data_IF_643325575893
#
_entry.id   IF_643325575893
#
_cell.length_a   1.000
_cell.length_b   1.000
_cell.length_c   1.000
_cell.angle_alpha   90.00
_cell.angle_beta   90.00
_cell.angle_gamma   90.00
#
_symmetry.space_group_name_H-M   'P 1'
#
loop_
_entity.id
_entity.type
_entity.pdbx_description
1 polymer ?
#
# COMPACT_ATOMS: atom_id res chain seq x y z
N UNK A 1 -11.00 -21.44 -16.77
CA UNK A 1 -10.59 -23.30 -15.85
C UNK A 1 -9.78 -23.87 -17.11
N UNK A 2 -8.46 -23.49 -17.83
CA UNK A 2 -7.94 -25.45 -18.42
C UNK A 2 -6.48 -23.92 -18.88
N UNK A 3 -5.28 -23.46 -18.59
CA UNK A 3 -4.11 -23.80 -18.93
C UNK A 3 -3.43 -23.16 -17.73
N UNK A 4 -2.95 -24.14 -17.26
CA UNK A 4 -1.51 -24.09 -16.10
C UNK A 4 -1.22 -25.75 -15.80
N UNK A 5 -1.00 -26.43 -16.94
CA UNK A 5 0.07 -27.90 -16.28
C UNK A 5 1.47 -27.68 -17.23
N UNK A 6 2.69 -27.93 -16.42
CA UNK A 6 3.72 -28.12 -16.71
C UNK A 6 4.54 -27.43 -16.61
N UNK A 7 5.13 -26.67 -15.82
CA UNK A 7 6.33 -26.25 -15.66
C UNK A 7 7.05 -26.34 -14.70
N UNK A 8 7.92 -27.99 -14.24
CA UNK A 8 8.52 -28.30 -13.33
C UNK A 8 9.76 -27.65 -13.81
N UNK A 9 10.28 -26.54 -13.08
CA UNK A 9 12.04 -26.54 -13.53
C UNK A 9 12.66 -27.63 -12.00
N UNK A 10 13.73 -28.01 -12.82
CA UNK A 10 15.01 -28.50 -12.37
C UNK A 10 15.74 -27.17 -11.50
N UNK A 11 15.13 -26.94 -10.51
CA UNK A 11 16.04 -26.20 -9.17
C UNK A 11 16.86 -27.41 -8.08
N UNK A 12 18.06 -26.71 -8.22
CA UNK A 12 18.75 -27.42 -7.35
C UNK A 12 18.36 -26.96 -5.94
N UNK A 13 17.80 -27.09 -5.05
CA UNK A 13 17.52 -27.16 -3.33
C UNK A 13 18.71 -26.72 -2.94
N UNK A 14 18.93 -25.80 -2.73
CA UNK A 14 19.99 -25.06 -1.50
C UNK A 14 20.03 -26.37 0.42
N UNK A 15 20.34 -26.70 0.29
CA UNK A 15 20.73 -27.12 1.64
C UNK A 15 20.46 -26.49 3.00
N UNK A 16 19.90 -26.87 3.95
CA UNK A 16 19.89 -25.96 4.99
C UNK A 16 21.47 -26.40 5.79
N UNK A 17 22.09 -26.87 5.36
CA UNK A 17 23.18 -26.99 5.90
C UNK A 17 24.57 -25.96 6.09
N UNK A 18 24.34 -25.30 4.56
CA UNK A 18 25.16 -23.90 4.45
C UNK A 18 25.08 -22.56 5.06
N UNK A 19 24.06 -22.61 5.99
CA UNK A 19 23.17 -21.64 6.51
C UNK A 19 24.19 -21.13 7.66
N UNK A 20 24.08 -22.12 8.36
CA UNK A 20 24.92 -22.38 9.97
C UNK A 20 26.73 -21.74 9.83
N UNK A 21 27.18 -21.60 8.41
CA UNK A 21 28.88 -21.24 8.18
C UNK A 21 28.81 -19.91 8.25
N UNK A 22 27.78 -19.21 7.68
CA UNK A 22 28.06 -17.29 7.50
C UNK A 22 27.70 -17.00 8.62
N UNK A 23 26.98 -17.54 9.67
CA UNK A 23 26.89 -16.22 11.04
C UNK A 23 27.80 -16.14 11.97
N UNK A 24 29.43 -17.25 11.52
CA UNK A 24 30.54 -16.48 12.86
C UNK A 24 30.97 -15.38 11.80
N UNK A 25 30.84 -14.54 10.91
CA UNK A 25 32.00 -13.81 10.24
C UNK A 25 31.37 -12.65 9.86
N UNK A 26 31.49 -11.75 11.40
CA UNK A 26 31.92 -10.31 10.99
C UNK A 26 30.85 -9.55 12.75
N UNK A 27 32.14 -9.49 13.59
CA UNK A 27 31.93 -8.42 14.96
C UNK A 27 33.01 -7.06 14.56
N UNK A 28 32.68 -5.96 13.78
CA UNK A 28 33.11 -5.26 13.99
C UNK A 28 31.89 -3.89 14.15
N UNK A 29 32.55 -3.34 15.29
CA UNK A 29 31.73 -1.90 16.43
C UNK A 29 31.23 -1.05 15.05
N UNK A 30 30.30 -0.35 15.23
CA UNK A 30 29.26 1.23 14.40
C UNK A 30 30.71 2.04 15.26
N UNK A 31 31.08 2.42 12.98
CA UNK A 31 31.85 3.49 13.12
C UNK A 31 30.74 4.96 13.05
N UNK A 32 30.84 6.03 13.77
CA UNK A 32 29.47 6.95 13.80
C UNK A 32 29.78 7.54 12.61
N UNK A 33 29.40 7.72 11.47
CA UNK A 33 28.82 8.11 9.90
C UNK A 33 28.49 9.47 10.56
N UNK A 34 29.36 10.86 10.22
CA UNK A 34 29.27 11.72 10.23
C UNK A 34 27.58 11.85 8.59
N UNK A 35 26.34 12.44 9.05
CA UNK A 35 25.65 12.75 8.14
C UNK A 35 26.15 13.58 6.41
N UNK A 36 26.06 12.48 5.64
CA UNK A 36 26.52 13.37 4.30
C UNK A 36 24.86 14.27 4.14
N UNK A 37 25.60 14.98 3.41
CA UNK A 37 24.56 16.15 2.62
C UNK A 37 23.23 15.30 2.49
N UNK A 38 22.25 15.42 2.31
CA UNK A 38 20.78 14.97 1.91
C UNK A 38 20.89 15.00 0.51
N UNK A 39 20.43 13.91 -0.62
CA UNK A 39 20.73 13.82 -1.71
C UNK A 39 19.11 14.12 -2.26
N UNK A 40 19.27 15.40 -3.08
CA UNK A 40 18.50 16.10 -3.70
C UNK A 40 16.60 15.63 -3.43
N UNK A 41 16.05 16.08 -2.91
CA UNK A 41 14.35 15.44 -2.62
C UNK A 41 13.93 15.02 -3.85
N UNK A 42 14.09 13.26 -3.70
CA UNK A 42 13.18 12.66 -4.28
C UNK A 42 12.05 12.88 -4.58
N UNK A 43 11.41 12.67 -6.02
CA UNK A 43 10.18 12.79 -6.85
C UNK A 43 9.65 11.16 -7.47
N UNK A 44 8.19 11.58 -7.26
CA UNK A 44 7.48 10.48 -7.97
C UNK A 44 8.11 10.33 -9.57
N UNK A 45 8.26 9.91 -10.28
CA UNK A 45 8.66 9.61 -11.46
C UNK A 45 6.63 10.19 -12.71
N UNK A 46 6.32 9.93 -11.98
CA UNK A 46 4.60 10.35 -12.58
C UNK A 46 3.54 10.97 -11.25
N UNK A 47 2.91 11.91 -11.26
CA UNK A 47 2.18 12.13 -10.51
C UNK A 47 0.21 12.33 -11.52
N UNK A 48 -0.43 11.66 -11.09
CA UNK A 48 -1.50 11.86 -11.21
C UNK A 48 -2.57 12.28 -10.65
N UNK A 49 -3.51 13.23 -10.98
CA UNK A 49 -4.79 14.09 -10.40
C UNK A 49 -6.06 13.50 -11.07
N UNK A 50 -7.08 13.23 -9.98
CA UNK A 50 -8.40 13.62 -9.97
C UNK A 50 -8.50 14.83 -10.26
N UNK A 51 -10.15 15.20 -11.16
CA UNK A 51 -10.20 16.59 -11.36
C UNK A 51 -11.41 16.63 -10.42
N UNK A 52 -12.44 16.07 -10.37
CA UNK A 52 -13.43 16.49 -9.91
C UNK A 52 -13.58 16.03 -8.25
N UNK A 53 -13.58 17.20 -7.46
CA UNK A 53 -13.28 17.67 -6.01
C UNK A 53 -11.74 17.57 -5.80
N UNK A 54 -11.10 17.68 -6.60
CA UNK A 54 -9.19 17.44 -6.54
C UNK A 54 -8.62 18.89 -7.10
N UNK A 55 -8.90 18.87 -8.33
CA UNK A 55 -8.49 20.21 -9.21
C UNK A 55 -9.12 20.99 -9.34
N UNK A 56 -10.62 20.93 -9.52
CA UNK A 56 -11.78 21.78 -8.63
C UNK A 56 -12.54 21.21 -7.63
N UNK A 57 -13.40 22.53 -7.06
CA UNK A 57 -14.37 21.71 -6.23
C UNK A 57 -15.77 22.04 -7.37
N UNK A 58 -16.37 20.85 -7.10
CA UNK A 58 -17.67 20.69 -7.75
C UNK A 58 -17.73 19.54 -8.68
N UNK A 59 -18.61 19.37 -10.00
CA UNK A 59 -18.57 17.95 -10.67
C UNK A 59 -19.02 18.53 -11.55
N UNK A 60 -18.45 18.38 -13.06
CA UNK A 60 -18.23 18.60 -14.45
C UNK A 60 -19.68 17.74 -14.74
N UNK A 61 -20.60 18.07 -14.45
CA UNK A 61 -21.88 17.45 -15.15
C UNK A 61 -22.33 17.64 -16.14
N UNK A 62 -22.60 16.80 -17.64
CA UNK A 62 -22.69 17.05 -18.62
C UNK A 62 -24.17 16.77 -18.35
N UNK A 63 -25.24 16.85 -17.78
CA UNK A 63 -26.68 17.06 -17.32
C UNK A 63 -26.38 18.09 -16.80
N UNK A 64 -26.02 19.23 -16.97
CA UNK A 64 -26.13 20.33 -15.82
C UNK A 64 -25.48 21.47 -16.99
N UNK A 65 -24.67 21.19 -17.81
CA UNK A 65 -24.22 22.07 -18.96
C UNK A 65 -24.78 22.04 -20.25
N UNK A 66 -25.31 23.66 -20.32
CA UNK A 66 -25.76 23.65 -21.73
C UNK A 66 -27.20 23.86 -21.82
N UNK A 67 -28.03 23.21 -20.60
CA UNK A 67 -29.13 22.75 -20.94
C UNK A 67 -30.47 23.68 -20.94
N UNK A 68 -30.39 25.22 -20.98
CA UNK A 68 -31.18 26.27 -21.40
C UNK A 68 -31.31 26.86 -22.54
N UNK A 69 -31.88 26.76 -23.97
CA UNK A 69 -31.72 27.74 -25.13
C UNK A 69 -32.31 27.31 -26.54
N UNK A 70 -33.20 27.63 -27.25
CA UNK A 70 -33.40 27.36 -27.95
C UNK A 70 -32.63 27.02 -28.96
N UNK A 71 -30.94 27.50 -29.11
CA UNK A 71 -30.31 27.65 -30.00
C UNK A 71 -29.13 26.79 -29.20
N UNK A 72 -28.77 25.57 -30.23
CA UNK A 72 -28.18 24.55 -29.70
C UNK A 72 -26.10 25.14 -29.87
N UNK A 73 -25.64 25.66 -29.33
CA UNK A 73 -23.90 25.76 -29.93
C UNK A 73 -24.08 23.53 -30.21
N UNK A 74 -22.86 24.26 -31.76
CA UNK A 74 -21.85 23.34 -31.63
C UNK A 74 -21.37 22.69 -30.46
N UNK A 75 -21.51 21.16 -30.36
CA UNK A 75 -20.74 20.23 -29.05
C UNK A 75 -20.98 21.14 -27.77
N UNK A 76 -21.25 20.05 -26.20
CA UNK A 76 -21.18 20.18 -25.57
C UNK A 76 -20.41 21.07 -24.76
N UNK A 77 -19.05 20.84 -24.83
CA UNK A 77 -17.54 21.66 -24.22
C UNK A 77 -17.70 22.93 -24.40
N UNK A 78 -18.18 23.37 -25.81
CA UNK A 78 -18.11 24.85 -26.26
C UNK A 78 -19.42 25.18 -25.45
N UNK A 79 -19.88 25.33 -24.55
CA UNK A 79 -21.11 25.95 -23.57
C UNK A 79 -19.80 26.14 -22.25
N UNK A 80 -18.78 25.69 -22.31
CA UNK A 80 -17.85 25.94 -21.12
C UNK A 80 -16.80 27.41 -21.19
N UNK A 81 -17.03 28.15 -20.34
CA UNK A 81 -16.21 29.23 -20.65
C UNK A 81 -15.49 29.61 -19.15
N UNK A 82 -14.24 30.54 -19.23
CA UNK A 82 -13.79 30.28 -17.72
C UNK A 82 -13.80 32.36 -17.48
N UNK A 83 -13.86 32.09 -16.16
CA UNK A 83 -13.69 33.71 -15.30
C UNK A 83 -12.59 33.30 -14.88
N UNK A 84 -12.13 34.73 -15.10
CA UNK A 84 -10.49 34.88 -14.44
C UNK A 84 -10.72 35.96 -13.44
N UNK A 85 -10.32 35.33 -12.24
CA UNK A 85 -10.24 36.11 -10.90
C UNK A 85 -9.20 35.85 -10.31
N UNK A 86 -9.15 36.68 -8.55
CA UNK A 86 -8.41 35.55 -7.85
C UNK A 86 -8.30 33.99 -7.52
N UNK A 87 -9.30 33.47 -8.12
CA UNK A 87 -10.32 32.02 -7.96
C UNK A 87 -10.50 32.02 -10.10
N UNK A 88 -9.93 31.42 -10.08
CA UNK A 88 -10.15 30.50 -11.70
C UNK A 88 -11.69 30.10 -11.94
N UNK A 89 -12.67 29.82 -12.49
CA UNK A 89 -13.91 28.95 -12.70
C UNK A 89 -14.28 28.89 -13.55
N UNK A 90 -14.60 28.02 -13.80
CA UNK A 90 -15.51 27.73 -15.05
C UNK A 90 -17.03 27.53 -14.80
N UNK A 91 -17.43 27.93 -16.15
CA UNK A 91 -18.95 28.35 -16.21
C UNK A 91 -19.55 27.84 -17.62
N UNK A 92 -20.66 27.83 -17.20
CA UNK A 92 -21.63 27.17 -18.25
C UNK A 92 -22.22 28.99 -18.73
N UNK A 93 -21.58 28.94 -20.32
CA UNK A 93 -21.71 30.39 -21.17
C UNK A 93 -23.59 30.38 -21.12
N UNK A 94 -24.18 29.74 -21.26
CA UNK A 94 -25.69 29.71 -21.03
C UNK A 94 -26.45 30.05 -19.55
N UNK A 95 -25.58 29.41 -18.55
CA UNK A 95 -26.41 29.79 -17.04
C UNK A 95 -25.19 29.95 -16.54
N UNK A 96 -24.35 31.36 -16.55
CA UNK A 96 -22.86 31.67 -15.92
C UNK A 96 -23.51 31.72 -14.52
N UNK A 97 -24.93 31.57 -13.77
CA UNK A 97 -25.33 32.27 -12.16
C UNK A 97 -25.40 30.77 -11.36
N UNK A 98 -25.29 29.72 -12.58
CA UNK A 98 -26.03 28.49 -11.67
C UNK A 98 -24.84 27.63 -11.03
N UNK A 99 -25.26 28.17 -10.00
CA UNK A 99 -24.02 27.26 -9.38
C UNK A 99 -23.70 25.86 -9.40
N UNK A 100 -25.02 25.29 -9.76
CA UNK A 100 -24.71 23.53 -10.31
C UNK A 100 -24.11 23.44 -11.29
N UNK A 101 -23.72 23.93 -12.16
CA UNK A 101 -23.00 24.36 -13.39
C UNK A 101 -21.38 25.03 -13.28
N UNK A 102 -20.88 25.06 -12.39
CA UNK A 102 -20.33 26.19 -12.05
C UNK A 102 -19.18 25.09 -11.14
N UNK A 103 -17.95 24.99 -11.98
CA UNK A 103 -16.93 24.60 -10.71
C UNK A 103 -15.81 25.45 -10.86
N UNK A 104 -14.93 25.69 -9.55
CA UNK A 104 -14.38 26.26 -8.76
C UNK A 104 -12.92 25.68 -8.51
N UNK A 105 -11.70 26.10 -9.56
CA UNK A 105 -10.75 25.52 -9.02
C UNK A 105 -9.94 25.76 -7.75
N UNK A 106 -8.96 24.62 -7.97
CA UNK A 106 -8.06 24.40 -6.19
C UNK A 106 -7.30 25.83 -6.63
N UNK A 107 -7.19 26.86 -5.30
CA UNK A 107 -6.55 28.21 -5.73
C UNK A 107 -4.81 27.58 -5.54
N UNK A 108 -4.82 26.75 -5.03
CA UNK A 108 -2.88 25.65 -5.41
C UNK A 108 -2.53 25.21 -6.47
N UNK A 109 -3.04 24.83 -7.25
CA UNK A 109 -3.11 23.75 -8.45
C UNK A 109 -2.37 23.91 -9.55
N UNK A 110 -2.40 25.58 -10.01
CA UNK A 110 -1.34 25.79 -10.43
C UNK A 110 -0.05 25.93 -10.25
N UNK A 111 -0.04 26.17 -8.97
CA UNK A 111 1.98 26.35 -8.48
C UNK A 111 2.06 24.84 -8.45
N UNK A 112 1.36 24.24 -8.40
CA UNK A 112 1.68 22.71 -8.02
C UNK A 112 1.94 22.05 -9.44
N UNK A 113 1.34 22.32 -10.58
CA UNK A 113 1.68 22.40 -11.21
C UNK A 113 2.69 22.53 -11.94
N UNK A 114 3.16 24.27 -11.91
CA UNK A 114 4.64 25.02 -12.13
C UNK A 114 5.77 23.94 -11.36
N UNK A 115 5.73 24.28 -9.77
CA UNK A 115 6.45 23.25 -9.24
C UNK A 115 6.66 21.75 -10.11
N UNK A 116 6.16 20.92 -10.38
CA UNK A 116 6.24 19.58 -10.83
C UNK A 116 6.46 19.52 -12.08
N UNK A 117 5.84 20.10 -13.06
CA UNK A 117 6.39 20.18 -14.65
C UNK A 117 7.75 21.60 -15.01
N UNK A 118 7.60 22.05 -14.53
CA UNK A 118 8.32 23.33 -15.01
C UNK A 118 10.15 22.80 -14.04
N UNK A 119 9.60 23.35 -12.52
CA UNK A 119 10.84 23.17 -11.50
C UNK A 119 11.45 21.86 -11.50
N UNK A 120 10.59 20.52 -11.44
CA UNK A 120 11.28 19.41 -11.12
C UNK A 120 11.33 18.69 -12.32
N UNK A 121 10.64 19.28 -13.74
CA UNK A 121 10.69 18.04 -14.58
C UNK A 121 9.74 16.57 -14.42
N UNK A 122 9.11 16.83 -13.72
CA UNK A 122 7.85 15.46 -13.20
C UNK A 122 7.09 15.49 -14.29
N UNK A 123 6.33 14.92 -14.93
CA UNK A 123 5.27 14.65 -15.70
C UNK A 123 4.02 14.22 -15.00
N UNK A 124 2.82 14.79 -15.51
CA UNK A 124 1.80 14.84 -14.65
C UNK A 124 0.52 14.33 -15.60
N UNK A 125 -0.02 13.06 -15.23
CA UNK A 125 -1.40 12.55 -15.54
C UNK A 125 -2.28 13.26 -15.06
N UNK A 126 -3.70 13.25 -15.77
CA UNK A 126 -5.07 13.06 -15.15
C UNK A 126 -5.80 11.83 -15.32
N UNK A 127 -6.03 11.27 -14.16
CA UNK A 127 -7.32 9.86 -14.05
C UNK A 127 -8.33 10.19 -13.80
N UNK A 128 -9.28 10.27 -14.25
CA UNK A 128 -10.90 10.25 -13.83
C UNK A 128 -11.61 9.83 -14.18
N UNK A 129 -13.09 9.43 -13.14
CA UNK A 129 -14.12 8.93 -13.49
C UNK A 129 -15.10 9.17 -13.78
N UNK A 130 -15.03 10.47 -14.48
CA UNK A 130 -16.03 11.57 -15.23
C UNK A 130 -16.42 10.48 -16.41
N UNK A 131 -17.47 10.56 -16.52
CA UNK A 131 -18.03 10.00 -18.00
C UNK A 131 -17.72 10.67 -19.53
N UNK A 132 -17.45 12.31 -19.19
CA UNK A 132 -17.01 13.13 -20.67
C UNK A 132 -15.96 13.43 -20.53
N UNK A 133 -15.36 12.88 -21.47
CA UNK A 133 -13.49 13.09 -21.54
C UNK A 133 -13.02 14.48 -22.37
N UNK A 134 -14.49 14.49 -23.27
CA UNK A 134 -14.66 15.84 -23.89
C UNK A 134 -14.37 17.06 -23.00
N UNK A 135 -15.48 17.51 -22.14
CA UNK A 135 -15.68 18.29 -21.34
C UNK A 135 -14.64 18.55 -20.03
N UNK A 136 -14.54 17.53 -19.61
CA UNK A 136 -13.28 17.64 -19.05
C UNK A 136 -12.17 18.24 -19.56
N UNK A 137 -11.65 17.62 -20.76
CA UNK A 137 -10.75 18.18 -21.71
C UNK A 137 -10.63 19.53 -22.26
N UNK A 138 -11.87 19.79 -22.26
CA UNK A 138 -12.03 21.57 -22.61
C UNK A 138 -11.65 22.38 -21.61
N UNK A 139 -12.47 21.73 -20.19
CA UNK A 139 -12.10 22.56 -18.79
C UNK A 139 -10.79 22.73 -18.70
N UNK A 140 -9.61 22.07 -18.61
CA UNK A 140 -8.13 21.53 -18.75
C UNK A 140 -7.47 22.82 -19.35
N UNK A 141 -8.01 22.60 -21.05
CA UNK A 141 -7.87 23.91 -21.85
C UNK A 141 -8.10 25.35 -21.55
N UNK A 142 -9.48 25.34 -20.65
CA UNK A 142 -9.29 26.81 -20.59
C UNK A 142 -8.45 27.63 -18.97
N UNK A 143 -8.14 26.86 -18.41
CA UNK A 143 -7.52 26.52 -17.24
C UNK A 143 -6.31 27.17 -17.77
N UNK A 144 -5.66 28.62 -16.90
CA UNK A 144 -4.65 28.88 -16.81
C UNK A 144 -3.37 28.26 -16.10
N UNK A 145 -2.34 28.27 -16.27
CA UNK A 145 -1.06 27.82 -15.20
C UNK A 145 -0.39 28.71 -15.73
N UNK A 146 0.42 29.79 -14.68
CA UNK A 146 1.10 30.87 -14.70
C UNK A 146 0.59 31.94 -13.60
N UNK A 147 1.20 33.15 -13.41
CA UNK A 147 1.22 34.17 -13.13
C UNK A 147 -0.15 34.86 -13.42
N UNK A 148 -1.18 34.81 -12.80
CA UNK A 148 -2.22 35.70 -13.16
C UNK A 148 -2.79 36.76 -13.16
N UNK A 149 -1.61 37.22 -11.62
CA UNK A 149 -1.31 39.07 -11.63
C UNK A 149 0.30 38.93 -11.72
N UNK A 150 0.78 40.02 -12.67
CA UNK A 150 2.09 40.44 -13.07
C UNK A 150 2.42 39.55 -13.68
N UNK A 151 3.02 40.31 -15.03
CA UNK A 151 4.49 39.69 -15.40
C UNK A 151 5.25 40.34 -15.02
N UNK A 152 6.01 40.17 -13.68
CA UNK A 152 7.23 39.95 -13.68
C UNK A 152 8.42 39.92 -15.26
N UNK A 153 9.06 40.99 -15.66
CA UNK A 153 10.58 40.67 -16.09
C UNK A 153 11.06 39.17 -16.34
N UNK A 154 10.41 38.03 -17.08
CA UNK A 154 11.09 36.85 -17.06
C UNK A 154 9.55 35.85 -16.53
N UNK A 155 9.03 36.30 -16.03
CA UNK A 155 7.47 35.32 -15.75
C UNK A 155 7.51 34.46 -17.17
N UNK A 156 7.15 33.60 -16.49
CA UNK A 156 6.67 32.06 -18.17
C UNK A 156 4.89 32.66 -18.48
N UNK A 157 4.83 32.44 -19.78
CA UNK A 157 3.87 33.12 -21.03
C UNK A 157 2.83 32.26 -19.55
N UNK A 158 1.60 32.53 -19.64
CA UNK A 158 -0.21 31.84 -19.09
C UNK A 158 -0.12 30.48 -20.18
N UNK A 159 -0.19 29.38 -20.35
CA UNK A 159 -0.05 27.91 -20.60
C UNK A 159 -1.20 27.76 -19.99
N UNK A 160 -2.22 26.75 -20.95
CA UNK A 160 -3.30 25.88 -20.25
C UNK A 160 -2.53 24.92 -19.65
N UNK A 161 -3.74 24.17 -18.35
CA UNK A 161 -3.16 23.08 -17.64
C UNK A 161 -3.20 22.12 -18.40
N UNK A 162 -4.14 21.95 -19.78
CA UNK A 162 -3.72 20.81 -20.31
C UNK A 162 -2.81 20.51 -21.48
N UNK A 163 -1.77 21.77 -22.01
CA UNK A 163 -1.07 21.57 -22.42
C UNK A 163 0.55 20.97 -21.74
N UNK A 164 0.56 20.83 -20.41
CA UNK A 164 1.46 20.65 -19.07
C UNK A 164 0.85 19.13 -18.80
N UNK A 165 0.17 18.59 -19.58
CA UNK A 165 -0.32 17.21 -18.95
C UNK A 165 0.20 16.37 -19.91
N UNK A 166 0.98 15.27 -19.54
CA UNK A 166 1.19 13.96 -19.93
C UNK A 166 0.61 12.93 -20.78
N UNK A 167 -0.34 12.60 -19.73
CA UNK A 167 -1.77 11.61 -20.20
C UNK A 167 -2.53 11.91 -19.79
N UNK A 168 -4.07 12.01 -20.76
CA UNK A 168 -5.06 12.09 -20.14
C UNK A 168 -5.79 10.27 -19.85
N UNK A 169 -6.37 10.18 -18.78
CA UNK A 169 -6.98 8.99 -18.78
C UNK A 169 -8.45 9.30 -18.12
N UNK A 170 -9.01 9.72 -18.77
CA UNK A 170 -10.89 9.80 -18.42
C UNK A 170 -11.69 8.86 -18.56
N UNK A 171 -12.31 8.43 -18.45
CA UNK A 171 -13.69 7.63 -18.76
C UNK A 171 -13.81 6.51 -17.12
N UNK A 172 -15.16 6.37 -17.36
CA UNK A 172 -16.21 5.92 -16.90
C UNK A 172 -15.93 3.96 -16.18
N UNK A 173 -14.29 3.79 -15.66
CA UNK A 173 -13.70 3.12 -15.15
C UNK A 173 -13.57 3.14 -14.02
N UNK A 174 -13.05 2.20 -13.25
CA UNK A 174 -12.66 2.15 -12.15
C UNK A 174 -10.98 2.12 -11.93
N UNK A 175 -10.68 3.14 -11.12
CA UNK A 175 -9.26 3.48 -10.85
C UNK A 175 -7.95 2.80 -11.50
N UNK A 176 -8.14 1.13 -11.10
CA UNK A 176 -7.19 0.51 -11.32
C UNK A 176 -7.17 0.20 -12.22
N UNK A 177 -8.02 0.26 -13.73
CA UNK A 177 -8.00 -0.01 -14.95
C UNK A 177 -7.00 1.32 -15.79
N UNK A 178 -7.27 2.58 -14.93
CA UNK A 178 -6.65 3.53 -15.62
C UNK A 178 -5.06 3.33 -15.61
N UNK A 179 -4.76 2.94 -13.86
CA UNK A 179 -3.17 3.17 -14.14
C UNK A 179 -2.70 1.63 -14.71
N UNK A 180 -2.96 0.55 -14.57
CA UNK A 180 -3.07 -0.24 -15.45
C UNK A 180 -2.42 0.67 -16.96
N UNK A 181 -3.73 1.14 -17.77
CA UNK A 181 -3.08 1.85 -18.82
C UNK A 181 -2.26 2.83 -18.58
N UNK A 182 -2.02 3.57 -17.85
CA UNK A 182 -0.74 4.44 -17.79
C UNK A 182 0.92 3.51 -17.43
N UNK A 183 0.84 2.78 -16.62
CA UNK A 183 1.81 1.60 -16.99
C UNK A 183 2.24 1.27 -18.19
N UNK A 184 0.99 0.71 -18.59
CA UNK A 184 1.31 0.14 -20.43
C UNK A 184 2.10 0.95 -21.39
N UNK A 185 1.27 2.58 -21.61
CA UNK A 185 1.55 3.48 -21.93
C UNK A 185 3.14 4.41 -21.31
N UNK A 186 3.10 4.30 -20.44
CA UNK A 186 4.28 4.90 -19.86
C UNK A 186 5.86 3.82 -19.56
N UNK A 187 5.41 2.70 -19.25
CA UNK A 187 6.83 1.76 -18.50
C UNK A 187 6.79 2.58 -17.05
N UNK A 188 6.22 3.32 -16.66
CA UNK A 188 6.71 3.74 -15.01
C UNK A 188 5.96 2.60 -14.13
N UNK A 189 6.48 2.11 -13.03
CA UNK A 189 6.02 1.17 -12.31
C UNK A 189 5.32 1.74 -10.82
N UNK A 190 4.29 1.26 -10.54
CA UNK A 190 3.02 1.66 -10.10
C UNK A 190 3.90 2.79 -8.77
N UNK A 191 4.99 1.83 -7.80
CA UNK A 191 5.88 2.34 -7.08
C UNK A 191 6.44 3.66 -6.72
N UNK A 192 6.53 4.32 -8.80
CA UNK A 192 7.04 5.27 -8.59
C UNK A 192 5.90 6.47 -9.20
N UNK A 193 4.62 6.05 -8.84
CA UNK A 193 3.70 7.44 -9.20
C UNK A 193 2.72 7.24 -7.78
N UNK A 194 2.14 8.61 -7.58
CA UNK A 194 1.41 9.25 -6.41
C UNK A 194 0.34 9.76 -7.17
N UNK A 195 -1.31 9.48 -6.73
CA UNK A 195 -2.12 9.80 -7.04
C UNK A 195 -2.67 11.28 -6.09
N UNK A 196 -3.31 12.21 -6.34
CA UNK A 196 -4.20 12.87 -5.85
C UNK A 196 -5.85 12.81 -6.05
N UNK A 197 -6.46 12.04 -4.86
CA UNK A 197 -8.11 11.75 -5.16
C UNK A 197 -9.12 12.19 -3.94
N UNK A 198 -10.18 12.71 -4.21
CA UNK A 198 -11.06 12.52 -2.82
C UNK A 198 -11.78 11.26 -2.39
N UNK A 199 -11.68 10.52 -3.29
CA UNK A 199 -12.62 9.56 -3.16
C UNK A 199 -11.79 8.31 -2.19
N UNK A 200 -12.11 8.23 -1.21
CA UNK A 200 -11.69 7.33 -0.41
C UNK A 200 -11.38 5.84 -0.83
N UNK A 201 -12.66 5.53 -1.38
CA UNK A 201 -12.87 3.53 -2.44
C UNK A 201 -11.26 3.63 -3.54
N UNK A 202 -10.95 4.57 -4.13
CA UNK A 202 -10.03 4.69 -4.82
C UNK A 202 -8.17 4.16 -3.81
N UNK A 203 -8.05 4.53 -2.61
CA UNK A 203 -6.87 3.62 -1.98
C UNK A 203 -6.85 2.08 -2.00
N UNK A 204 -7.99 1.64 -2.81
CA UNK A 204 -7.85 0.40 -3.41
C UNK A 204 -6.36 0.03 -4.71
N UNK A 205 -6.17 0.85 -5.02
CA UNK A 205 -5.48 1.16 -6.39
C UNK A 205 -3.86 1.16 -5.49
N UNK A 206 -3.86 1.75 -3.85
CA UNK A 206 -2.65 1.90 -3.52
C UNK A 206 -2.54 0.21 -2.80
N UNK A 207 -3.39 -0.21 -2.19
CA UNK A 207 -3.19 -1.33 -1.76
C UNK A 207 -2.57 -2.39 -2.69
N UNK A 208 -3.58 -2.43 -4.01
CA UNK A 208 -3.34 -3.77 -4.97
C UNK A 208 -2.31 -3.37 -6.37
N UNK A 209 -2.07 -1.81 -6.34
CA UNK A 209 -1.07 -1.37 -7.64
C UNK A 209 0.34 -1.24 -6.87
N UNK A 210 -0.11 -0.52 -5.80
CA UNK A 210 1.23 0.30 -5.14
C UNK A 210 1.51 2.13 -5.69
N UNK A 211 0.63 2.22 -6.14
CA UNK A 211 0.47 3.29 -6.62
C UNK A 211 0.37 4.08 -4.85
N UNK A 212 1.32 5.50 -4.82
CA UNK A 212 1.10 6.07 -3.68
C UNK A 212 -0.69 6.70 -3.33
N UNK A 213 -1.15 7.16 -2.55
CA UNK A 213 -2.31 7.80 -3.07
C UNK A 213 -2.65 8.80 -1.92
N UNK A 214 -2.84 9.76 -1.88
CA UNK A 214 -2.80 11.36 -1.05
C UNK A 214 -4.54 11.38 -1.33
N UNK A 215 -5.42 11.58 0.20
CA UNK A 215 -6.75 11.53 0.09
C UNK A 215 -6.43 13.15 0.31
N UNK A 216 -7.71 14.36 -0.64
CA UNK A 216 -7.84 15.11 -0.90
C UNK A 216 -8.88 15.48 -0.12
N UNK A 217 -9.60 16.98 0.15
CA UNK A 217 -10.52 17.23 0.88
C UNK A 217 -11.05 17.63 -0.67
N UNK A 218 -12.69 17.61 -0.13
CA UNK A 218 -13.73 17.81 -1.41
C UNK A 218 -13.64 19.11 -2.05
N UNK A 219 -13.03 19.88 -0.95
CA UNK A 219 -13.13 21.48 -1.38
C UNK A 219 -11.81 21.45 -2.31
N UNK A 220 -11.02 20.68 -2.63
CA UNK A 220 -10.16 20.76 -3.71
C UNK A 220 -8.59 20.37 -3.04
N UNK A 221 -7.31 20.42 -3.97
CA UNK A 221 -6.44 20.34 -3.31
C UNK A 221 -5.37 21.55 -3.00
N UNK A 222 -4.76 21.35 -2.04
CA UNK A 222 -4.20 22.41 -0.93
C UNK A 222 -2.45 22.38 -1.65
N UNK A 223 -1.26 23.35 -1.12
CA UNK A 223 -0.19 23.21 -1.05
C UNK A 223 0.31 22.17 0.09
N UNK A 224 -0.02 22.11 0.75
CA UNK A 224 -0.18 21.26 2.32
C UNK A 224 -0.85 19.86 1.78
N UNK A 225 -2.02 19.30 1.35
CA UNK A 225 -2.03 18.15 0.33
C UNK A 225 -0.80 17.75 -0.61
N UNK A 226 -0.34 18.51 -1.48
CA UNK A 226 0.52 18.51 -2.06
C UNK A 226 1.75 18.10 -1.43
N UNK A 227 2.41 19.08 -0.07
CA UNK A 227 3.46 18.24 0.44
C UNK A 227 3.25 16.74 1.51
N UNK A 228 2.29 16.85 1.98
CA UNK A 228 2.25 15.43 2.31
C UNK A 228 1.92 14.20 1.82
N UNK A 229 1.64 13.90 0.32
CA UNK A 229 1.14 13.02 -0.88
C UNK A 229 2.92 12.96 -1.13
N UNK A 230 3.52 13.95 -1.52
CA UNK A 230 4.79 13.86 -1.82
C UNK A 230 5.82 13.24 -0.64
N UNK A 231 5.85 13.53 0.24
CA UNK A 231 6.13 13.08 1.94
C UNK A 231 5.82 11.86 2.09
N UNK A 232 4.67 11.35 1.81
CA UNK A 232 4.07 9.41 2.02
C UNK A 232 4.55 9.19 0.65
N UNK A 233 4.65 9.39 -0.17
CA UNK A 233 5.35 8.95 -1.58
C UNK A 233 7.26 8.40 -1.32
N UNK A 234 7.56 9.65 -0.84
CA UNK A 234 9.27 9.57 -0.24
C UNK A 234 9.24 8.45 0.75
N UNK A 235 8.46 8.45 2.05
CA UNK A 235 8.56 7.34 2.66
C UNK A 235 8.42 5.82 1.99
N UNK A 236 7.15 5.51 1.26
CA UNK A 236 7.24 4.34 0.32
C UNK A 236 8.45 4.27 -0.54
N UNK A 237 9.38 5.00 -1.06
CA UNK A 237 10.26 4.99 -2.07
C UNK A 237 11.15 4.69 -1.08
N UNK A 238 11.56 4.79 -0.04
CA UNK A 238 12.70 4.55 0.53
C UNK A 238 12.85 3.55 1.19
N UNK A 239 11.72 2.55 1.64
CA UNK A 239 11.79 1.32 1.95
C UNK A 239 11.65 -0.08 0.37
N UNK A 240 11.92 0.83 -1.03
CA UNK A 240 11.98 0.20 -2.06
C UNK A 240 13.00 -0.77 -2.42
N UNK A 241 13.34 -1.85 -2.03
CA UNK A 241 14.53 -2.41 -2.84
C UNK A 241 14.04 -3.50 -3.65
N UNK A 242 13.99 -2.96 -5.16
CA UNK A 242 13.81 -3.77 -6.20
C UNK A 242 14.57 -5.36 -5.98
N UNK A 243 13.24 -6.31 -6.80
CA UNK A 243 13.42 -7.50 -6.85
C UNK A 243 14.34 -7.93 -7.32
N UNK A 244 15.78 -8.49 -7.22
CA UNK A 244 16.89 -8.54 -7.60
C UNK A 244 16.21 -9.32 -9.25
N UNK A 245 17.50 -9.82 -10.17
CA UNK A 245 17.44 -11.09 -11.01
C UNK A 245 17.91 -12.38 -9.78
N UNK A 246 18.72 -12.30 -9.33
CA UNK A 246 19.66 -13.60 -8.38
C UNK A 246 18.99 -12.98 -6.90
N UNK A 247 18.76 -14.22 -6.10
CA UNK A 247 19.01 -13.69 -4.67
C UNK A 247 20.18 -13.59 -3.63
N UNK A 248 20.97 -13.89 -4.89
CA UNK A 248 22.59 -13.97 -4.22
C UNK A 248 22.98 -12.06 -4.27
N UNK A 249 21.84 -11.67 -4.72
CA UNK A 249 22.31 -10.09 -5.13
C UNK A 249 21.95 -9.70 -3.37
N UNK A 250 21.20 -9.93 -3.12
CA UNK A 250 20.86 -9.35 -2.17
C UNK A 250 21.78 -10.27 -0.61
N UNK A 251 22.62 -9.09 -0.63
CA UNK A 251 23.97 -9.28 0.78
C UNK A 251 22.89 -9.22 2.58
N UNK A 252 22.31 -8.27 2.34
CA UNK A 252 21.95 -7.70 3.14
C UNK A 252 20.33 -8.41 3.60
N UNK A 253 19.78 -9.63 2.63
CA UNK A 253 18.49 -10.33 2.95
C UNK A 253 18.93 -11.09 4.55
N UNK A 254 17.51 -10.95 5.42
CA UNK A 254 17.91 -11.62 6.48
C UNK A 254 16.50 -12.63 6.79
N UNK A 255 15.95 -13.82 6.75
CA UNK A 255 15.19 -14.26 7.43
C UNK A 255 14.41 -13.78 8.62
N UNK A 256 13.09 -13.38 8.88
CA UNK A 256 12.22 -12.57 9.96
C UNK A 256 11.21 -13.91 10.24
N UNK A 257 10.60 -15.16 9.59
CA UNK A 257 9.54 -15.22 10.24
C UNK A 257 9.01 -16.56 8.80
N UNK A 258 8.03 -16.96 9.02
CA UNK A 258 7.53 -18.34 7.88
C UNK A 258 5.87 -17.50 7.84
N UNK A 259 5.50 -18.00 6.27
CA UNK A 259 4.59 -17.47 5.84
C UNK A 259 3.69 -18.62 5.53
N UNK A 260 2.22 -19.17 5.86
CA UNK A 260 1.65 -20.21 4.91
C UNK A 260 0.32 -19.60 4.18
N UNK A 261 0.37 -20.06 3.02
CA UNK A 261 -0.56 -19.48 2.21
C UNK A 261 -0.79 -20.89 0.94
N UNK A 262 -1.69 -20.07 0.07
CA UNK A 262 -1.94 -20.76 -1.05
C UNK A 262 -0.49 -21.19 -2.37
N UNK A 263 -0.78 -22.11 -2.93
CA UNK A 263 0.16 -22.17 -3.81
C UNK A 263 0.14 -20.98 -4.90
N UNK A 264 -0.88 -20.30 -5.90
CA UNK A 264 -0.86 -19.48 -5.84
C UNK A 264 -0.78 -18.08 -5.42
N UNK A 265 -0.21 -17.65 -4.24
CA UNK A 265 0.06 -16.41 -3.37
C UNK A 265 1.50 -17.22 -3.35
N UNK A 266 1.98 -18.67 -3.17
CA UNK A 266 2.63 -18.38 -3.34
C UNK A 266 3.97 -18.56 -4.02
N UNK A 267 3.64 -18.70 -5.30
CA UNK A 267 4.27 -17.99 -6.33
C UNK A 267 4.31 -16.30 -6.97
N UNK A 268 3.47 -16.13 -6.06
CA UNK A 268 3.26 -14.17 -6.18
C UNK A 268 4.35 -14.22 -5.49
N UNK A 269 4.78 -14.21 -4.18
CA UNK A 269 5.53 -13.86 -3.21
C UNK A 269 6.74 -14.86 -3.83
N UNK A 270 7.20 -15.60 -3.98
CA UNK A 270 8.53 -16.52 -4.95
C UNK A 270 8.80 -15.01 -5.92
N UNK A 271 8.24 -14.51 -6.62
CA UNK A 271 8.31 -13.62 -8.08
C UNK A 271 8.66 -11.89 -7.19
N UNK A 272 8.92 -11.70 -5.33
CA UNK A 272 8.27 -10.60 -5.37
C UNK A 272 7.29 -9.78 -5.40
N UNK A 273 6.23 -10.31 -5.48
CA UNK A 273 5.36 -9.86 -6.51
C UNK A 273 4.66 -9.85 -4.57
N UNK A 274 3.63 -8.65 -4.33
CA UNK A 274 2.43 -8.79 -3.33
C UNK A 274 1.70 -9.43 -3.07
N UNK A 275 0.57 -9.74 -2.04
CA UNK A 275 -0.89 -10.47 -2.14
C UNK A 275 -1.61 -9.93 -3.23
N UNK A 276 -2.53 -10.53 -3.87
CA UNK A 276 -3.39 -9.81 -4.26
C UNK A 276 -4.85 -9.76 -3.67
N UNK A 277 -5.98 -9.51 -4.38
CA UNK A 277 -7.26 -9.47 -3.89
C UNK A 277 -8.04 -10.72 -3.79
N UNK A 278 -8.18 -11.46 -2.52
CA UNK A 278 -9.15 -12.40 -2.23
C UNK A 278 -10.12 -12.64 -1.36
N UNK A 279 -10.88 -13.55 -1.76
CA UNK A 279 -12.10 -13.67 -1.00
C UNK A 279 -11.88 -14.41 0.80
N UNK A 280 -10.95 -13.91 0.92
CA UNK A 280 -10.17 -15.01 2.15
C UNK A 280 -10.46 -13.89 3.77
N UNK A 281 -11.01 -14.49 5.04
CA UNK A 281 -10.96 -13.48 5.66
C UNK A 281 -9.55 -13.30 6.09
N UNK A 282 -9.65 -11.91 6.63
CA UNK A 282 -8.37 -11.29 7.28
C UNK A 282 -8.09 -10.23 8.50
N UNK A 283 -7.62 -10.63 9.17
CA UNK A 283 -7.71 -9.75 10.67
C UNK A 283 -7.48 -8.35 10.10
N UNK A 284 -6.84 -8.70 9.87
CA UNK A 284 -5.73 -6.95 9.67
C UNK A 284 -5.74 -6.96 7.81
N UNK A 285 -6.98 -7.13 7.48
CA UNK A 285 -6.78 -6.83 5.73
C UNK A 285 -6.08 -7.23 4.74
N UNK A 286 -5.45 -6.81 3.88
CA UNK A 286 -5.41 -7.67 2.91
C UNK A 286 -3.59 -7.96 2.99
N UNK A 287 -3.09 -8.20 4.40
CA UNK A 287 -1.75 -8.34 4.62
C UNK A 287 -1.16 -10.22 4.29
N UNK A 288 0.38 -9.60 4.05
CA UNK A 288 1.01 -10.86 4.58
C UNK A 288 1.19 -11.10 5.84
N UNK A 289 0.99 -12.55 6.71
CA UNK A 289 0.88 -12.74 7.66
C UNK A 289 1.80 -13.86 8.14
N UNK A 290 3.05 -13.06 9.08
CA UNK A 290 4.38 -14.00 9.06
C UNK A 290 4.37 -14.18 10.63
N UNK A 291 4.90 -15.31 11.24
CA UNK A 291 4.74 -15.79 12.64
C UNK A 291 6.42 -16.43 12.69
N UNK A 292 6.75 -16.64 14.12
CA UNK A 292 8.12 -17.00 14.48
C UNK A 292 8.22 -18.78 14.15
N UNK A 293 6.57 -19.44 13.65
CA UNK A 293 6.80 -20.69 14.28
C UNK A 293 6.41 -21.27 12.99
N UNK A 294 6.56 -22.49 12.08
CA UNK A 294 6.22 -22.69 10.87
C UNK A 294 5.06 -23.98 10.97
N UNK A 295 4.34 -23.84 12.47
CA UNK A 295 3.28 -24.82 12.67
C UNK A 295 2.22 -23.65 12.56
N UNK A 296 2.43 -22.21 12.94
CA UNK A 296 1.31 -21.51 12.78
C UNK A 296 1.39 -20.73 11.26
N UNK A 297 2.40 -21.08 10.66
CA UNK A 297 2.02 -20.21 9.32
C UNK A 297 1.02 -21.88 8.52
N UNK A 298 1.85 -22.88 9.12
CA UNK A 298 0.84 -24.04 8.87
C UNK A 298 -1.04 -23.94 9.20
N UNK A 299 -1.19 -23.15 10.12
CA UNK A 299 -2.59 -22.93 10.47
C UNK A 299 -2.53 -21.47 9.57
N UNK A 300 -2.47 -20.97 8.67
CA UNK A 300 -2.88 -20.30 8.06
C UNK A 300 -2.81 -20.21 6.35
N UNK A 301 -2.47 -21.07 6.62
CA UNK A 301 -2.40 -21.86 5.12
C UNK A 301 -3.81 -22.61 4.83
N UNK A 302 -4.10 -23.19 5.86
CA UNK A 302 -5.36 -23.80 6.20
C UNK A 302 -6.84 -22.65 6.39
N UNK A 303 -6.63 -21.78 7.24
CA UNK A 303 -7.45 -20.54 7.64
C UNK A 303 -8.38 -20.14 6.25
N UNK A 304 -9.72 -21.04 6.58
CA UNK A 304 -10.73 -20.48 5.02
C UNK A 304 -10.61 -21.37 4.04
N UNK A 305 -9.64 -22.44 4.24
CA UNK A 305 -9.33 -23.30 2.83
C UNK A 305 -9.45 -24.69 3.51
N UNK A 306 -10.36 -24.59 4.56
CA UNK A 306 -10.24 -26.32 5.23
C UNK A 306 -11.01 -27.45 4.24
N UNK A 307 -11.21 -27.27 3.01
CA UNK A 307 -11.71 -27.88 2.31
C UNK A 307 -10.98 -28.53 1.06
N UNK A 308 -9.52 -27.41 0.71
CA UNK A 308 -8.50 -28.18 -0.09
C UNK A 308 -7.91 -29.17 0.03
N UNK A 309 -7.73 -29.80 -1.08
CA UNK A 309 -6.43 -31.00 -0.54
C UNK A 309 -4.80 -29.97 -0.30
N UNK A 310 -4.00 -31.41 0.67
CA UNK A 310 -3.33 -30.68 1.49
C UNK A 310 -2.02 -29.68 0.75
N UNK A 311 -1.86 -30.55 -0.83
CA UNK A 311 -0.83 -30.02 -1.76
C UNK A 311 -0.88 -28.55 -1.84
N UNK A 312 -2.03 -28.22 -2.22
CA UNK A 312 -1.97 -26.28 -1.97
C UNK A 312 -1.83 -26.07 -1.27
N UNK A 313 -1.44 -26.10 0.28
CA UNK A 313 -1.10 -25.54 1.22
C UNK A 313 0.88 -25.12 1.23
N UNK A 314 1.00 -24.43 1.07
CA UNK A 314 2.82 -23.94 1.26
C UNK A 314 3.16 -23.09 2.27
N UNK A 315 4.22 -23.45 2.66
CA UNK A 315 5.11 -22.87 3.85
C UNK A 315 6.24 -22.11 3.32
N UNK A 316 6.38 -21.49 4.02
CA UNK A 316 7.93 -20.34 3.02
C UNK A 316 8.40 -19.35 4.31
N UNK A 317 9.87 -19.42 4.11
CA UNK A 317 10.78 -18.76 4.47
C UNK A 317 10.74 -17.24 4.33
N UNK A 318 10.52 -16.29 5.19
CA UNK A 318 9.92 -15.15 4.62
C UNK A 318 11.41 -13.91 4.97
N UNK A 319 11.99 -13.35 3.95
CA UNK A 319 13.28 -12.83 3.97
C UNK A 319 12.88 -11.05 3.72
N UNK A 320 13.57 -10.70 4.69
CA UNK A 320 13.47 -8.98 4.12
C UNK A 320 14.51 -9.44 3.11
N UNK A 321 14.97 -8.33 1.75
CA UNK A 321 16.02 -7.91 1.08
C UNK A 321 16.60 -7.01 1.51
N UNK A 322 16.44 -6.20 2.69
CA UNK A 322 17.96 -5.00 3.04
C UNK A 322 17.28 -5.32 4.45
N UNK A 323 18.22 -5.90 5.79
CA UNK A 323 18.14 -5.68 6.84
C UNK A 323 18.20 -4.28 7.40
N UNK A 324 18.77 -3.81 6.68
CA UNK A 324 19.54 -2.13 7.44
C UNK A 324 18.01 -1.18 7.47
N UNK A 325 17.48 -1.62 6.03
CA UNK A 325 15.80 -0.67 5.76
C UNK A 325 14.95 -1.23 6.52
N UNK A 326 14.89 -2.88 6.76
CA UNK A 326 14.16 -3.72 7.65
C UNK A 326 13.55 -3.11 9.03
N UNK A 327 15.11 -2.98 9.82
CA UNK A 327 15.47 -1.98 10.90
C UNK A 327 14.80 -0.82 10.91
N UNK A 328 14.90 0.54 10.28
CA UNK A 328 14.32 1.93 10.23
C UNK A 328 13.04 1.53 9.46
N UNK A 329 12.70 0.96 9.13
CA UNK A 329 10.64 0.81 8.82
C UNK A 329 10.49 0.26 10.24
N UNK A 330 9.40 1.49 10.62
CA UNK A 330 8.09 2.09 11.63
C UNK A 330 7.43 0.35 11.63
N UNK A 331 7.47 -0.14 13.01
CA UNK A 331 6.80 -1.43 13.45
C UNK A 331 6.46 -1.21 14.56
N UNK A 332 5.08 -1.33 14.69
CA UNK A 332 3.98 -1.16 16.11
C UNK A 332 3.44 -2.45 16.77
N UNK A 333 3.64 -2.99 17.89
CA UNK A 333 2.53 -3.58 18.70
C UNK A 333 1.41 -2.94 18.93
N UNK A 334 0.09 -3.89 18.20
CA UNK A 334 -1.17 -3.78 18.50
C UNK A 334 -1.35 -4.63 19.37
N UNK A 335 -1.93 -4.55 20.64
CA UNK A 335 -3.03 -5.28 21.48
C UNK A 335 -3.77 -6.08 20.88
N UNK A 336 -4.26 -6.96 21.40
CA UNK A 336 -5.46 -7.76 20.97
C UNK A 336 -6.99 -7.50 21.10
N UNK A 337 -6.82 -6.75 22.26
CA UNK A 337 -8.15 -6.49 22.51
C UNK A 337 -7.74 -4.55 23.16
N UNK A 338 -7.81 -3.61 22.28
CA UNK A 338 -7.01 -2.42 21.95
C UNK A 338 -8.43 -1.53 21.07
N UNK A 339 -8.17 -0.51 21.25
CA UNK A 339 -8.68 0.92 20.23
C UNK A 339 -8.52 0.29 18.86
N UNK A 340 -7.78 -0.25 18.79
CA UNK A 340 -7.30 -0.61 17.05
C UNK A 340 -7.74 -1.94 16.74
N UNK A 341 -8.86 -1.80 16.38
CA UNK A 341 -9.77 -2.97 16.45
C UNK A 341 -9.07 -3.88 14.86
N UNK A 342 -9.23 -5.06 15.13
CA UNK A 342 -9.41 -6.06 13.75
C UNK A 342 -10.56 -5.89 12.95
N UNK A 343 -10.33 -6.13 11.26
CA UNK A 343 -11.26 -6.06 10.80
C UNK A 343 -12.24 -7.52 10.84
N UNK A 344 -13.55 -7.10 11.19
CA UNK A 344 -14.58 -7.95 11.61
C UNK A 344 -14.53 -9.04 10.22
N UNK A 345 -14.47 -9.24 9.43
CA UNK A 345 -14.53 -9.60 8.38
C UNK A 345 -14.38 -9.16 6.87
N UNK A 346 -13.12 -9.46 6.13
CA UNK A 346 -13.22 -8.47 5.00
C UNK A 346 -13.89 -8.89 3.70
N UNK A 347 -14.17 -9.54 3.89
CA UNK A 347 -15.16 -10.72 2.87
C UNK A 347 -16.44 -10.33 2.66
N UNK A 348 -17.14 -9.93 3.43
CA UNK A 348 -18.20 -9.28 3.47
C UNK A 348 -18.44 -7.66 3.17
N UNK A 349 -17.35 -6.92 3.29
CA UNK A 349 -16.84 -5.47 3.36
C UNK A 349 -16.77 -4.90 1.88
N UNK A 350 -17.72 -3.72 1.61
CA UNK A 350 -17.95 -2.92 0.42
C UNK A 350 -16.06 -2.71 0.08
N UNK A 351 -15.73 -2.28 -0.72
CA UNK A 351 -14.40 -1.61 -1.08
C UNK A 351 -14.23 -0.41 -0.44
N UNK A 352 -15.33 0.25 -0.16
CA UNK A 352 -15.24 1.63 0.92
C UNK A 352 -15.33 1.57 2.20
N UNK A 353 -15.83 0.51 2.90
CA UNK A 353 -15.82 -0.18 3.95
C UNK A 353 -14.50 -0.33 4.48
N UNK A 354 -13.77 -1.26 3.69
CA UNK A 354 -12.52 -1.56 3.65
C UNK A 354 -11.43 -0.53 3.35
N UNK A 355 -11.68 0.67 2.70
CA UNK A 355 -10.68 1.70 2.79
C UNK A 355 -10.99 2.59 3.90
N UNK A 356 -12.15 3.12 4.68
CA UNK A 356 -12.49 3.53 5.78
C UNK A 356 -12.01 2.87 6.85
N UNK A 357 -11.73 1.29 6.74
CA UNK A 357 -11.37 0.44 7.77
C UNK A 357 -9.93 1.23 8.03
N UNK A 358 -9.09 0.59 6.95
CA UNK A 358 -7.74 0.89 6.73
C UNK A 358 -7.53 2.49 7.23
N UNK A 359 -8.11 3.13 6.78
CA UNK A 359 -7.77 4.70 7.02
C UNK A 359 -8.42 4.93 7.91
N UNK A 360 -8.98 4.74 8.79
CA UNK A 360 -9.12 4.99 10.91
C UNK A 360 -7.91 3.82 11.10
N UNK A 361 -7.47 2.87 10.59
CA UNK A 361 -6.32 2.08 11.75
C UNK A 361 -5.14 3.06 11.48
N UNK A 362 -4.98 3.78 10.18
CA UNK A 362 -3.12 4.65 10.01
C UNK A 362 -3.77 5.76 10.83
N UNK A 363 -4.73 6.02 10.80
CA UNK A 363 -4.92 7.47 11.59
C UNK A 363 -5.35 7.08 13.34
N UNK A 364 -5.26 5.91 13.83
CA UNK A 364 -5.19 5.85 14.82
C UNK A 364 -3.88 4.93 15.51
N UNK A 365 -3.20 4.49 14.53
CA UNK A 365 -1.72 3.99 14.69
C UNK A 365 -0.69 5.66 14.68
N UNK A 366 -1.52 6.42 14.04
CA UNK A 366 -0.35 7.79 14.19
C UNK A 366 -0.97 8.29 15.61
N UNK A 367 -1.87 8.26 16.09
CA UNK A 367 -2.43 8.85 17.40
C UNK A 367 -1.52 8.51 18.50
N UNK A 368 -1.86 7.01 18.18
CA UNK A 368 -1.09 6.08 19.45
C UNK A 368 0.40 5.61 19.17
N UNK A 369 0.78 6.04 18.45
CA UNK A 369 2.37 5.36 18.13
C UNK A 369 3.33 7.11 17.27
N UNK A 370 2.36 7.92 16.64
CA UNK A 370 3.32 8.60 16.39
C UNK A 370 4.08 8.65 14.78
N UNK A 371 3.21 7.34 14.17
CA UNK A 371 3.54 6.90 13.33
C UNK A 371 2.98 6.71 11.71
N UNK A 372 3.88 7.33 10.98
CA UNK A 372 2.98 7.43 9.72
C UNK A 372 3.62 5.80 8.78
N UNK A 373 2.54 5.47 7.93
CA UNK A 373 2.95 4.53 6.68
C UNK A 373 4.09 4.85 5.89
N UNK A 374 4.85 4.08 5.51
CA UNK A 374 4.46 2.73 5.47
C UNK A 374 4.95 2.00 7.21
N UNK A 375 4.49 1.09 7.56
CA UNK A 375 4.56 0.67 8.85
C UNK A 375 4.75 -1.05 8.55
N UNK A 376 4.85 -1.82 9.83
CA UNK A 376 4.29 -2.90 10.01
C UNK A 376 3.70 -3.46 11.04
N UNK A 377 2.56 -4.31 11.25
CA UNK A 377 1.59 -4.93 12.94
C UNK A 377 2.67 -6.19 12.60
N UNK A 378 2.95 -5.86 14.23
CA UNK A 378 2.84 -7.18 14.99
C UNK A 378 1.68 -6.77 16.20
N UNK A 379 0.95 -8.38 16.21
CA UNK A 379 -0.11 -8.33 17.73
C UNK A 379 -0.20 -9.67 17.56
N UNK A 380 -0.77 -10.02 19.07
CA UNK A 380 -1.12 -11.77 19.03
C UNK A 380 -2.27 -12.40 19.08
N UNK A 381 -2.26 -13.42 18.26
CA UNK A 381 -3.62 -14.30 17.71
C UNK A 381 -3.92 -15.05 18.81
N UNK A 382 -5.30 -15.32 19.11
CA UNK A 382 -5.60 -16.15 20.03
C UNK A 382 -6.83 -16.72 19.03
N UNK A 383 -6.44 -18.33 19.24
CA UNK A 383 -7.05 -19.84 18.28
C UNK A 383 -8.85 -19.47 19.18
N UNK A 384 -9.32 -18.88 20.16
CA UNK A 384 -10.09 -19.19 20.08
C UNK A 384 -11.76 -19.78 19.33
N UNK A 385 -11.93 -18.93 18.40
CA UNK A 385 -13.07 -18.70 17.65
C UNK A 385 -12.68 -19.45 16.52
N UNK A 386 -11.42 -20.11 15.67
CA UNK A 386 -11.30 -20.59 14.60
C UNK A 386 -11.40 -21.99 14.00
N UNK A 387 -11.08 -23.11 15.36
CA UNK A 387 -10.91 -24.18 15.36
C UNK A 387 -12.62 -24.87 15.93
N UNK A 388 -12.89 -25.58 15.03
CA UNK A 388 -13.96 -26.14 15.03
C UNK A 388 -13.30 -27.65 15.66
N UNK A 389 -14.37 -27.63 16.74
CA UNK A 389 -13.56 -28.53 17.43
C UNK A 389 -13.09 -29.91 17.33
N UNK A 390 -13.84 -30.60 16.31
CA UNK A 390 -13.28 -31.76 15.59
C UNK A 390 -12.43 -31.68 14.51
N UNK A 391 -12.27 -30.78 13.78
CA UNK A 391 -11.47 -31.36 12.77
C UNK A 391 -9.70 -31.50 12.79
N UNK A 392 -9.33 -30.81 13.62
CA UNK A 392 -7.74 -30.73 14.29
C UNK A 392 -7.56 -31.29 15.79
N UNK A 393 -8.32 -31.73 16.05
CA UNK A 393 -8.32 -32.87 17.25
C UNK A 393 -7.54 -33.86 17.10
N UNK A 394 -6.22 -34.18 17.75
CA UNK A 394 -5.08 -34.70 17.85
C UNK A 394 -3.42 -34.25 16.76
N UNK A 395 -4.35 -33.30 16.25
CA UNK A 395 -3.39 -32.75 15.43
C UNK A 395 -2.32 -31.73 15.61
N UNK A 396 -1.28 -31.20 15.33
CA UNK A 396 -0.61 -30.11 16.06
C UNK A 396 -1.51 -28.78 15.56
N UNK A 397 -2.01 -28.65 15.02
CA UNK A 397 -3.06 -27.80 15.09
C UNK A 397 -3.52 -27.33 16.32
N UNK A 398 -4.22 -28.48 16.16
CA UNK A 398 -5.45 -28.74 17.23
C UNK A 398 -4.95 -28.15 19.72
N UNK A 399 -3.33 -28.53 18.98
CA UNK A 399 -2.51 -28.23 20.09
C UNK A 399 -2.61 -26.48 20.31
N UNK A 400 -2.79 -25.71 19.17
CA UNK A 400 -2.98 -24.21 19.52
C UNK A 400 -4.25 -23.52 20.22
N UNK A 401 -5.23 -24.57 20.41
CA UNK A 401 -6.36 -24.74 20.88
C UNK A 401 -5.86 -23.53 21.91
N UNK A 402 -7.02 -21.79 21.97
CA UNK A 402 -6.52 -21.04 23.27
C UNK A 402 -5.37 -20.56 23.54
N UNK A 403 -4.18 -21.41 22.84
CA UNK A 403 -3.03 -20.74 23.39
C UNK A 403 -2.77 -19.11 22.27
N UNK A 404 -2.10 -18.43 22.48
CA UNK A 404 -1.58 -17.21 22.06
C UNK A 404 -0.59 -16.98 21.27
N UNK A 405 -0.46 -16.93 20.26
CA UNK A 405 0.87 -16.55 19.45
C UNK A 405 1.27 -15.30 18.26
N UNK A 406 2.49 -15.16 18.19
CA UNK A 406 3.02 -14.20 17.05
C UNK A 406 2.64 -13.67 15.95
N UNK A 407 1.68 -12.98 15.62
CA UNK A 407 1.43 -12.31 13.93
C UNK A 407 1.83 -11.34 14.04
N UNK A 408 2.81 -10.93 12.69
CA UNK A 408 3.24 -10.04 12.06
C UNK A 408 2.53 -9.69 10.98
N UNK A 409 1.95 -8.06 10.35
CA UNK A 409 1.33 -8.11 8.99
C UNK A 409 2.07 -7.25 8.39
N UNK A 410 2.57 -7.53 7.38
CA UNK A 410 2.92 -7.08 6.02
C UNK A 410 2.28 -6.43 5.18
N UNK A 411 1.53 -5.37 5.10
CA UNK A 411 0.90 -4.79 3.68
C UNK A 411 1.06 -4.66 2.69
N UNK A 412 0.55 -4.86 1.74
CA UNK A 412 1.05 -4.92 0.10
C UNK A 412 1.71 -3.84 0.15
N UNK A 413 1.77 -2.64 0.46
CA UNK A 413 2.89 -1.79 -0.26
C UNK A 413 4.47 -1.96 0.22
N UNK A 414 4.50 -2.69 1.76
CA UNK A 414 5.95 -2.85 2.02
C UNK A 414 5.75 -3.98 1.70
N UNK A 415 5.21 -5.13 1.01
CA UNK A 415 5.63 -6.48 0.51
C UNK A 415 6.54 -6.21 -0.57
N UNK A 416 5.75 -5.85 -1.46
CA UNK A 416 6.67 -6.27 -2.93
C UNK A 416 7.68 -4.95 -3.05
N UNK A 417 7.99 -3.85 -2.29
CA UNK A 417 8.59 -3.39 -2.07
C UNK A 417 9.81 -3.75 -1.09
N UNK A 418 10.07 -4.67 0.10
CA UNK A 418 11.05 -5.35 0.76
C UNK A 418 11.18 -6.78 1.07
N UNK A 419 10.06 -7.57 0.53
CA UNK A 419 10.34 -8.77 0.97
C UNK A 419 10.50 -9.39 -0.22
N UNK A 420 10.56 -11.01 0.24
CA UNK A 420 10.52 -12.51 -1.19
C UNK A 420 10.25 -13.47 0.20
N UNK A 421 10.13 -14.39 -0.75
CA UNK A 421 9.92 -15.90 0.59
C UNK A 421 11.09 -17.03 -0.51
N UNK A 422 11.24 -17.85 0.40
CA UNK A 422 11.86 -19.09 0.20
C UNK A 422 11.32 -20.05 0.39
N UNK A 423 11.06 -20.99 -0.64
CA UNK A 423 10.50 -22.66 -0.32
C UNK A 423 11.26 -23.24 0.69
N UNK A 424 10.63 -24.31 1.39
CA UNK A 424 11.72 -25.11 2.41
C UNK A 424 11.74 -26.60 2.00
N UNK A 425 12.65 -26.99 2.11
CA UNK A 425 13.03 -28.22 1.49
C UNK A 425 11.94 -29.61 1.65
N UNK A 426 11.88 -30.26 0.62
CA UNK A 426 10.40 -31.27 1.13
C UNK A 426 10.15 -32.11 2.61
N UNK A 427 11.26 -32.39 2.66
CA UNK A 427 11.93 -32.72 4.14
C UNK A 427 11.33 -32.17 5.57
N UNK A 428 11.77 -30.56 5.28
CA UNK A 428 10.95 -29.58 6.32
C UNK A 428 9.30 -29.32 6.22
N UNK A 429 8.73 -29.18 5.07
CA UNK A 429 7.74 -29.00 4.69
C UNK A 429 7.06 -30.54 5.33
N UNK A 430 7.28 -31.36 4.47
CA UNK A 430 6.90 -32.86 4.98
C UNK A 430 6.58 -33.08 6.77
N UNK A 431 7.95 -32.36 7.50
CA UNK A 431 7.84 -32.80 9.01
C UNK A 431 6.74 -32.01 9.12
N UNK A 432 6.51 -30.12 9.24
CA UNK A 432 5.06 -29.45 9.58
C UNK A 432 3.94 -30.05 9.25
N UNK A 433 3.80 -30.88 8.12
CA UNK A 433 2.61 -31.47 8.26
C UNK A 433 2.67 -32.74 9.22
N UNK A 434 3.84 -33.71 9.33
CA UNK A 434 3.50 -34.73 10.32
C UNK A 434 2.96 -34.49 11.24
N UNK A 435 1.40 -35.17 11.14
CA UNK A 435 0.68 -35.50 12.76
C UNK A 435 1.34 -35.37 14.52
N UNK A 436 2.66 -36.49 13.78
CA UNK A 436 3.18 -37.51 14.91
C UNK A 436 4.30 -36.75 15.61
N UNK A 437 4.90 -35.56 15.09
CA UNK A 437 5.87 -35.40 15.49
C UNK A 437 5.59 -34.11 16.53
N UNK A 438 5.96 -34.62 18.01
CA UNK A 438 5.80 -33.74 18.99
C UNK A 438 6.04 -32.04 18.62
N UNK A 439 5.73 -31.54 19.20
CA UNK A 439 5.41 -29.84 18.96
C UNK A 439 6.45 -29.31 19.39
N UNK A 440 7.36 -28.26 19.19
CA UNK A 440 8.70 -27.54 19.46
C UNK A 440 7.98 -25.68 19.65
N UNK A 441 6.88 -26.08 20.30
CA UNK A 441 6.42 -24.69 20.55
C UNK A 441 7.25 -23.71 21.26
N UNK A 442 7.81 -24.25 22.10
CA UNK A 442 8.30 -23.23 23.50
C UNK A 442 9.38 -22.48 23.01
N UNK A 443 10.35 -23.20 21.92
CA UNK A 443 11.24 -22.26 21.51
C UNK A 443 11.59 -21.37 20.54
N UNK A 444 9.84 -21.17 19.91
CA UNK A 444 10.58 -19.49 18.89
C UNK A 444 9.18 -18.47 20.07
N UNK A 445 9.64 -17.29 20.43
CA UNK A 445 8.91 -16.27 20.62
C UNK A 445 9.86 -15.18 20.33
N UNK A 446 9.17 -14.36 19.70
CA UNK A 446 9.90 -12.53 18.78
C UNK A 446 10.30 -11.78 20.21
N UNK A 447 9.76 -12.08 21.47
CA UNK A 447 8.94 -11.45 22.50
C UNK A 447 11.54 -11.07 23.14
N UNK A 448 11.65 -12.85 23.32
CA UNK A 448 12.91 -12.99 23.72
C UNK A 448 14.46 -11.80 22.79
N UNK A 449 14.12 -11.99 21.73
CA UNK A 449 15.21 -11.17 20.80
C UNK A 449 14.43 -10.37 19.95
N UNK A 450 13.60 -10.27 19.54
CA UNK A 450 13.47 -9.13 18.31
C UNK A 450 13.00 -8.02 18.61
N UNK A 451 12.03 -7.81 20.22
CA UNK A 451 11.58 -6.44 20.28
C UNK A 451 12.42 -5.19 19.75
N UNK A 452 13.61 -5.38 20.58
CA UNK A 452 15.03 -4.18 20.67
C UNK A 452 15.78 -4.45 19.15
N UNK A 453 16.11 -5.82 18.68
CA UNK A 453 16.53 -5.47 17.39
C UNK A 453 15.88 -4.84 16.64
N UNK A 454 14.22 -4.77 16.14
CA UNK A 454 13.92 -4.80 15.34
C UNK A 454 13.13 -3.20 15.65
N UNK A 455 13.55 -2.38 16.45
CA UNK A 455 12.71 -1.05 16.92
C UNK A 455 10.73 -1.08 17.14
N UNK A 456 10.40 -2.38 17.59
CA UNK A 456 9.15 -2.50 17.58
C UNK A 456 8.99 -1.20 18.79
N UNK A 457 7.59 -0.71 18.98
CA UNK A 457 7.18 0.08 19.43
C UNK A 457 5.95 0.23 19.95
N UNK A 458 5.56 -0.08 21.57
CA UNK A 458 4.61 -0.13 22.29
C UNK A 458 3.74 1.07 22.87
N UNK A 459 2.54 0.47 22.98
CA UNK A 459 1.78 1.84 23.75
C UNK A 459 1.20 1.43 25.43
N UNK A 460 0.41 1.73 25.41
CA UNK A 460 -0.11 1.70 27.20
C UNK A 460 -1.10 0.45 26.81
N UNK A 461 -1.98 -0.02 26.03
CA UNK A 461 -2.38 -0.44 25.86
C UNK A 461 -1.98 -2.17 25.38
N UNK A 462 -1.27 -1.43 24.60
CA UNK A 462 -0.44 -2.92 24.62
C UNK A 462 0.34 -3.86 25.73
N UNK A 463 1.11 -2.69 26.77
CA UNK A 463 1.49 -3.19 27.76
C UNK A 463 0.76 -3.85 29.21
N UNK A 464 -0.48 -3.93 28.76
CA UNK A 464 -1.98 -3.94 29.74
C UNK A 464 -2.18 -5.22 29.10
N UNK A 465 -2.40 -5.74 27.61
CA UNK A 465 -2.68 -6.97 27.17
C UNK A 465 -1.19 -7.90 27.09
N UNK A 466 -0.40 -7.61 27.35
CA UNK A 466 1.04 -8.75 28.16
C UNK A 466 0.55 -8.97 29.61
N UNK A 467 0.48 -7.91 30.57
CA UNK A 467 0.60 -7.89 31.61
C UNK A 467 -0.78 -9.20 32.08
N UNK A 468 -1.83 -8.74 31.27
CA UNK A 468 -3.22 -9.41 31.47
C UNK A 468 -2.88 -10.90 31.27
N UNK A 469 -1.92 -11.15 30.22
CA UNK A 469 -1.93 -12.63 29.76
C UNK A 469 -0.63 -12.97 30.15
N UNK A 470 -0.20 -12.40 31.69
CA UNK A 470 1.40 -13.04 32.26
C UNK A 470 2.30 -13.40 31.19
N UNK A 471 2.71 -12.36 30.10
CA UNK A 471 3.40 -12.17 29.26
C UNK A 471 4.72 -11.03 29.83
N UNK A 472 5.86 -11.42 29.20
CA UNK A 472 7.27 -10.68 29.43
C UNK A 472 6.95 -9.73 28.21
N UNK A 473 6.93 -8.77 28.36
CA UNK A 473 7.19 -7.43 27.55
C UNK A 473 8.65 -6.59 27.82
N UNK A 474 8.78 -6.51 29.14
CA UNK A 474 10.02 -5.93 29.48
C UNK A 474 11.15 -6.83 29.15
N UNK A 475 11.80 -6.05 28.37
CA UNK A 475 13.21 -6.98 28.05
C UNK A 475 14.12 -6.62 28.82
N UNK A 476 14.43 -8.03 29.94
CA UNK A 476 15.44 -8.03 31.08
C UNK A 476 16.54 -8.06 29.90
N UNK A 477 17.75 -7.24 30.32
CA UNK A 477 19.37 -7.45 29.55
C UNK A 477 19.50 -8.69 29.85
N UNK A 478 20.07 -9.35 29.16
CA UNK A 478 20.18 -11.20 29.17
C UNK A 478 20.87 -11.24 28.37
#
# INVERSE_FOLDING_TARGET
MSMWKHHRASGEYMEISDFETMAQARQKGPTVVKQAPSPPARFPKLVCFEVDHTVWQGFLDEKKIGLKGLKTPMKLEDNLKISLGQIQKILDLKNPSADEATVTMSSDFPSIVSDLVRKNKVPIAIVSANPNTALVKRALELIVVGTLNKPEPGASPNISAYSQISQLQVMSRPKNFHFENLKTRTGIDFHDMLLFDCNLENTGVELWQGVTIHIVQRSGLTMADYQQGLEAWRRNAAIRIPFPQSITELPKRRAIGYVGTDDYTYMLYLNGKRREKSDRPSRWGFGMYITDNPDIACFYSYLGRETKETRDHRISLVYVRDYDVWKALNKVWIAEQGSIAPVPDSTSMTDLELAQSQANRDAKIKELYGVDKPYVLISRHVSRRQFKEDKYKGTRLGALKGKRFNEMVIFPQVQDALFFVAPLSDNAHAKIFDSNLPTGWDNYKWETTKFREWNIQFNDETKADFARNKEDWELKDK
#
